data_IF_700140211230
#
_entry.id   IF_700140211230
#
_cell.length_a   1.000
_cell.length_b   1.000
_cell.length_c   1.000
_cell.angle_alpha   90.00
_cell.angle_beta   90.00
_cell.angle_gamma   90.00
#
_symmetry.space_group_name_H-M   'P 1'
#
loop_
_entity.id
_entity.type
_entity.pdbx_description
1 polymer ?
#
# COMPACT_ATOMS: atom_id res chain seq x y z
N UNK A 1 16.84 -21.14 -26.09
CA UNK A 1 16.37 -21.67 -24.85
C UNK A 1 17.26 -21.09 -23.55
N UNK A 2 18.36 -20.84 -23.83
CA UNK A 2 19.42 -20.33 -22.39
C UNK A 2 19.03 -20.04 -21.59
N UNK A 3 18.83 -18.49 -22.17
CA UNK A 3 18.16 -17.83 -21.15
C UNK A 3 16.71 -17.79 -20.07
N UNK A 4 15.80 -18.18 -20.71
CA UNK A 4 14.67 -18.73 -20.17
C UNK A 4 14.80 -20.05 -18.77
N UNK A 5 15.72 -20.86 -19.22
CA UNK A 5 16.23 -22.11 -18.47
C UNK A 5 16.75 -21.63 -17.32
N UNK A 6 17.89 -20.46 -17.37
CA UNK A 6 18.99 -20.50 -16.36
C UNK A 6 18.15 -19.42 -15.17
N UNK A 7 17.28 -18.27 -15.90
CA UNK A 7 16.48 -17.85 -15.18
C UNK A 7 15.45 -18.65 -14.35
N UNK A 8 15.04 -19.43 -14.99
CA UNK A 8 14.00 -20.30 -14.33
C UNK A 8 15.27 -21.50 -13.40
N UNK A 9 16.38 -21.87 -13.63
CA UNK A 9 17.15 -22.11 -12.65
C UNK A 9 17.56 -21.57 -11.74
N UNK A 10 18.01 -20.35 -11.63
CA UNK A 10 18.31 -19.22 -10.69
C UNK A 10 17.24 -19.38 -9.71
N UNK A 11 15.91 -19.26 -10.06
CA UNK A 11 15.06 -18.49 -10.01
C UNK A 11 14.03 -19.75 -8.74
N UNK A 12 14.49 -21.27 -9.06
CA UNK A 12 13.79 -22.09 -8.66
C UNK A 12 14.50 -22.55 -7.42
N UNK A 13 15.93 -22.22 -7.48
CA UNK A 13 16.88 -22.66 -6.58
C UNK A 13 17.25 -21.36 -5.48
N UNK A 14 16.41 -20.22 -5.75
CA UNK A 14 16.83 -18.96 -4.61
C UNK A 14 15.60 -19.26 -3.96
N UNK A 15 15.79 -18.67 -2.47
CA UNK A 15 15.16 -18.79 -1.50
C UNK A 15 13.79 -17.69 -1.64
N UNK A 16 13.92 -16.68 -2.16
CA UNK A 16 13.15 -15.59 -2.61
C UNK A 16 11.99 -15.54 -3.62
N UNK A 17 11.56 -16.02 -3.50
CA UNK A 17 10.28 -16.29 -5.13
C UNK A 17 9.70 -14.93 -5.14
N UNK A 18 9.86 -14.17 -5.98
CA UNK A 18 8.88 -12.74 -6.52
C UNK A 18 8.30 -12.84 -8.17
N UNK A 19 7.12 -12.65 -8.30
CA UNK A 19 6.71 -13.54 -9.56
C UNK A 19 7.60 -12.10 -10.29
N UNK A 20 7.72 -10.77 -10.18
CA UNK A 20 8.15 -10.29 -10.66
C UNK A 20 9.73 -10.16 -11.55
N UNK A 21 10.39 -11.82 -10.97
CA UNK A 21 11.67 -11.90 -11.82
C UNK A 21 11.64 -12.90 -12.69
N UNK A 22 10.22 -13.57 -12.94
CA UNK A 22 9.89 -14.72 -14.26
C UNK A 22 9.71 -13.50 -15.36
N UNK A 23 9.41 -12.45 -15.13
CA UNK A 23 8.70 -11.36 -16.25
C UNK A 23 9.72 -10.96 -17.23
N UNK A 24 10.95 -11.37 -16.82
CA UNK A 24 12.46 -11.26 -17.95
C UNK A 24 12.34 -12.54 -18.56
N UNK A 25 11.74 -13.29 -17.98
CA UNK A 25 11.66 -14.55 -19.42
C UNK A 25 10.69 -14.31 -20.56
N UNK A 26 9.55 -13.73 -20.42
CA UNK A 26 8.86 -13.57 -21.33
C UNK A 26 9.32 -12.91 -22.71
N UNK A 27 10.16 -12.12 -22.68
CA UNK A 27 10.17 -11.54 -24.12
C UNK A 27 11.04 -13.34 -24.81
N UNK A 28 12.09 -13.64 -24.23
CA UNK A 28 13.00 -14.20 -25.00
C UNK A 28 12.45 -15.31 -24.86
N UNK A 29 10.97 -16.30 -24.44
CA UNK A 29 10.11 -16.90 -24.82
C UNK A 29 9.13 -16.94 -25.67
N UNK A 30 8.92 -15.70 -25.95
CA UNK A 30 8.00 -15.50 -26.98
C UNK A 30 8.80 -15.24 -27.94
N UNK A 31 9.91 -14.80 -28.49
CA UNK A 31 10.75 -14.98 -29.78
C UNK A 31 10.72 -16.56 -30.20
N UNK A 32 11.10 -17.46 -29.01
CA UNK A 32 11.52 -18.88 -29.32
C UNK A 32 10.35 -19.61 -29.69
N UNK A 33 9.05 -19.24 -29.31
CA UNK A 33 7.85 -19.58 -29.39
C UNK A 33 7.44 -19.12 -31.14
N UNK A 34 7.78 -18.04 -31.47
CA UNK A 34 7.32 -17.42 -32.36
C UNK A 34 8.58 -17.81 -33.67
N UNK A 35 9.23 -18.53 -33.60
CA UNK A 35 10.43 -19.33 -34.30
C UNK A 35 10.02 -20.57 -34.04
N UNK A 36 9.16 -21.27 -33.63
CA UNK A 36 8.98 -22.46 -33.98
C UNK A 36 8.04 -22.76 -34.25
N UNK A 37 6.83 -22.06 -33.83
CA UNK A 37 5.08 -21.71 -34.52
C UNK A 37 5.67 -21.62 -36.00
N UNK A 38 6.54 -20.63 -36.22
CA UNK A 38 6.71 -20.36 -38.32
C UNK A 38 7.65 -21.48 -38.69
N UNK A 39 8.81 -22.19 -38.25
CA UNK A 39 8.96 -23.10 -38.78
C UNK A 39 8.11 -24.09 -39.03
N UNK A 40 7.11 -24.60 -38.45
CA UNK A 40 6.00 -25.65 -38.73
C UNK A 40 5.35 -25.18 -39.74
N UNK A 41 4.87 -24.32 -39.43
CA UNK A 41 3.30 -23.29 -40.27
C UNK A 41 3.97 -22.92 -42.23
N UNK A 42 3.37 -23.87 -43.00
CA UNK A 42 3.32 -23.19 -44.19
C UNK A 42 3.01 -22.05 -44.81
N UNK A 43 3.33 -21.14 -45.78
CA UNK A 43 3.20 -19.87 -45.80
C UNK A 43 1.71 -19.46 -45.78
N UNK A 44 0.75 -20.58 -46.08
CA UNK A 44 -0.65 -19.90 -46.40
C UNK A 44 -1.35 -20.04 -45.13
N UNK A 45 -0.45 -21.12 -43.79
CA UNK A 45 -1.05 -21.19 -42.69
C UNK A 45 -0.69 -19.86 -41.84
N UNK A 46 0.56 -19.66 -42.14
CA UNK A 46 1.41 -18.29 -41.88
C UNK A 46 0.63 -17.03 -41.60
N UNK A 47 -0.02 -16.75 -42.93
CA UNK A 47 -0.83 -15.67 -42.94
C UNK A 47 -2.27 -15.75 -42.40
N UNK A 48 -2.69 -16.48 -42.35
CA UNK A 48 -3.62 -16.69 -41.45
C UNK A 48 -3.30 -16.51 -39.84
N UNK A 49 -2.43 -16.78 -39.63
CA UNK A 49 -1.99 -16.89 -37.97
C UNK A 49 -2.15 -15.51 -37.59
N UNK A 50 -0.98 -14.94 -38.63
CA UNK A 50 -1.43 -13.63 -38.43
C UNK A 50 -2.29 -12.59 -38.31
N UNK A 51 -3.11 -13.13 -39.13
CA UNK A 51 -4.64 -12.66 -38.52
C UNK A 51 -5.20 -12.52 -37.86
N UNK A 52 -5.33 -14.20 -37.07
CA UNK A 52 -5.73 -14.43 -36.20
C UNK A 52 -4.94 -14.04 -35.26
N UNK A 53 -3.43 -13.55 -34.72
CA UNK A 53 -3.25 -13.10 -32.97
C UNK A 53 -3.18 -11.56 -33.72
N UNK A 54 -3.54 -11.17 -34.85
CA UNK A 54 -3.78 -9.61 -34.90
C UNK A 54 -5.19 -9.08 -34.39
N UNK A 55 -6.27 -10.03 -35.01
CA UNK A 55 -7.58 -10.04 -34.23
C UNK A 55 -7.48 -10.31 -32.61
N UNK A 56 -6.80 -11.35 -32.43
CA UNK A 56 -6.95 -11.73 -30.41
C UNK A 56 -6.58 -10.38 -30.02
N UNK A 57 -5.44 -9.74 -30.58
CA UNK A 57 -4.59 -8.62 -29.72
C UNK A 57 -5.68 -7.37 -30.00
N UNK A 58 -6.08 -6.81 -31.19
CA UNK A 58 -7.41 -5.95 -30.97
C UNK A 58 -8.38 -6.27 -29.84
N UNK A 59 -9.31 -7.50 -29.70
CA UNK A 59 -9.80 -7.79 -28.80
C UNK A 59 -9.63 -7.38 -27.59
N UNK A 60 -8.02 -8.36 -27.33
CA UNK A 60 -7.71 -7.83 -25.84
C UNK A 60 -7.61 -6.20 -25.82
N UNK A 61 -7.29 -5.47 -26.63
CA UNK A 61 -7.17 -4.30 -26.74
C UNK A 61 -8.65 -3.31 -25.97
N UNK A 62 -9.75 -3.89 -27.49
CA UNK A 62 -10.70 -3.40 -26.59
C UNK A 62 -11.65 -3.64 -25.56
N UNK A 63 -11.35 -4.93 -25.49
CA UNK A 63 -11.58 -5.76 -23.53
C UNK A 63 -11.30 -4.74 -22.39
N UNK A 64 -9.97 -4.40 -22.91
CA UNK A 64 -9.62 -3.63 -21.36
C UNK A 64 -9.83 -2.23 -21.35
N UNK A 65 -9.88 -1.54 -22.80
CA UNK A 65 -10.65 -0.35 -22.49
C UNK A 65 -12.13 -0.28 -22.45
N UNK A 66 -12.55 -0.84 -23.22
CA UNK A 66 -14.36 -0.79 -22.95
C UNK A 66 -15.13 -1.67 -21.78
N UNK A 67 -14.35 -3.05 -21.35
CA UNK A 67 -15.13 -3.11 -19.80
C UNK A 67 -14.02 -2.31 -18.71
N UNK A 68 -15.06 -2.34 -17.54
CA UNK A 68 -14.04 -2.12 -16.22
C UNK A 68 -14.04 -3.36 -15.25
N UNK A 69 -13.28 -4.26 -16.08
CA UNK A 69 -13.10 -5.26 -15.70
C UNK A 69 -11.57 -4.99 -14.59
N UNK A 70 -12.12 -5.44 -12.99
CA UNK A 70 -11.18 -5.22 -12.09
C UNK A 70 -10.72 -6.39 -12.08
N UNK A 71 -9.53 -6.48 -12.97
CA UNK A 71 -8.20 -7.36 -12.59
C UNK A 71 -7.70 -6.87 -11.04
N UNK A 72 -7.77 -8.00 -10.44
CA UNK A 72 -6.96 -8.54 -8.87
C UNK A 72 -5.94 -7.61 -8.55
N UNK A 73 -5.29 -7.30 -9.74
CA UNK A 73 -4.32 -5.67 -9.34
C UNK A 73 -5.27 -4.75 -9.51
N UNK A 74 -6.01 -4.57 -8.70
CA UNK A 74 -6.91 -3.70 -8.38
C UNK A 74 -6.21 -2.67 -8.77
N UNK A 75 -6.78 -1.61 -9.67
CA UNK A 75 -6.68 0.20 -9.58
C UNK A 75 -7.89 0.43 -8.20
N UNK A 76 -8.02 -0.13 -6.97
CA UNK A 76 -8.27 0.22 -5.63
C UNK A 76 -7.74 0.93 -5.57
N UNK A 77 -8.00 2.07 -5.07
CA UNK A 77 -7.43 3.19 -4.46
C UNK A 77 -6.03 2.24 -3.52
N UNK A 78 -4.77 2.28 -3.81
CA UNK A 78 -4.15 2.40 -2.76
C UNK A 78 -3.81 2.81 -1.38
N UNK A 79 -3.97 2.52 -0.13
CA UNK A 79 -3.63 3.41 0.76
C UNK A 79 -4.97 4.42 1.13
N UNK A 80 -6.13 3.64 0.52
CA UNK A 80 -7.59 4.76 0.73
C UNK A 80 -7.57 5.10 2.53
N UNK A 81 -7.51 4.36 3.54
CA UNK A 81 -7.35 4.20 4.96
C UNK A 81 -6.25 5.60 5.13
N UNK A 82 -5.34 5.83 4.71
CA UNK A 82 -4.19 6.61 4.65
C UNK A 82 -4.56 7.89 3.85
N UNK A 83 -5.29 8.06 2.91
CA UNK A 83 -5.97 9.14 2.14
C UNK A 83 -6.68 10.24 2.99
N UNK A 84 -7.74 8.96 3.41
CA UNK A 84 -8.69 9.87 4.45
C UNK A 84 -8.33 10.34 5.75
N UNK A 85 -7.59 10.09 6.41
CA UNK A 85 -6.69 10.91 7.29
C UNK A 85 -5.92 11.62 7.11
N UNK A 86 -5.18 12.06 6.21
CA UNK A 86 -4.04 11.95 5.97
C UNK A 86 -3.55 13.79 5.68
N UNK A 87 -4.87 14.77 5.24
CA UNK A 87 -5.24 15.78 5.48
C UNK A 87 -5.13 16.12 7.36
N UNK A 88 -5.91 15.94 7.59
CA UNK A 88 -6.12 16.12 9.32
C UNK A 88 -4.40 15.99 10.19
N UNK A 89 -4.02 15.20 9.43
CA UNK A 89 -2.20 14.50 9.86
C UNK A 89 -1.80 15.56 9.56
N UNK A 90 -1.43 16.26 8.33
CA UNK A 90 -1.07 16.98 8.19
C UNK A 90 -1.36 18.57 9.07
N UNK A 91 -2.52 18.86 9.06
CA UNK A 91 -3.12 20.10 9.61
C UNK A 91 -2.20 20.05 11.21
N UNK A 92 -2.12 18.47 11.76
CA UNK A 92 -2.19 18.61 13.24
C UNK A 92 -1.09 18.36 13.81
N UNK A 93 -0.26 18.02 12.53
CA UNK A 93 1.24 17.63 13.20
C UNK A 93 2.27 18.63 12.58
N UNK A 94 3.07 19.67 13.23
CA UNK A 94 4.20 20.60 12.53
C UNK A 94 5.00 19.35 11.73
N UNK A 95 5.47 20.99 10.52
CA UNK A 95 5.91 20.39 9.04
C UNK A 95 7.63 19.69 10.13
N UNK A 96 8.44 20.05 11.56
CA UNK A 96 9.50 20.04 11.44
C UNK A 96 9.32 18.24 12.50
N UNK A 97 8.29 18.03 12.66
CA UNK A 97 7.12 17.04 13.76
C UNK A 97 7.41 15.74 12.62
N UNK A 98 7.75 14.31 13.37
CA UNK A 98 7.45 13.08 12.36
C UNK A 98 6.40 12.66 13.36
N UNK A 99 5.38 11.83 12.99
CA UNK A 99 4.15 11.10 13.17
C UNK A 99 5.47 10.19 13.75
N UNK A 100 5.09 9.70 15.51
CA UNK A 100 4.78 8.54 16.25
C UNK A 100 4.39 7.67 15.66
N UNK A 101 5.22 5.95 15.75
CA UNK A 101 4.74 5.03 15.30
C UNK A 101 4.21 3.77 16.06
N UNK A 102 3.44 3.88 17.03
CA UNK A 102 3.13 2.68 17.84
C UNK A 102 2.20 1.55 17.40
N UNK A 103 3.29 0.47 17.26
CA UNK A 103 2.79 -1.07 16.86
C UNK A 103 2.33 -1.17 14.76
N UNK A 104 2.63 -0.51 14.24
CA UNK A 104 2.77 -0.24 12.78
C UNK A 104 3.56 -1.19 12.46
N UNK A 105 3.70 -1.79 11.17
CA UNK A 105 4.89 -2.07 10.42
C UNK A 105 5.64 -0.75 9.85
N UNK A 106 7.24 -1.12 9.98
CA UNK A 106 8.21 -0.15 9.49
C UNK A 106 7.81 0.55 7.98
N UNK A 107 7.15 -0.38 6.90
CA UNK A 107 6.76 -0.03 5.52
C UNK A 107 5.68 0.33 5.55
N UNK A 108 4.63 -0.44 5.94
CA UNK A 108 3.48 0.11 5.68
C UNK A 108 3.02 0.65 7.14
N UNK A 109 2.14 1.91 7.33
CA UNK A 109 2.07 3.11 6.03
C UNK A 109 2.92 3.92 5.72
N UNK A 110 4.14 3.95 5.94
CA UNK A 110 5.15 5.16 6.28
C UNK A 110 5.17 5.75 4.79
N UNK A 111 5.16 5.12 3.54
CA UNK A 111 5.32 5.87 2.01
C UNK A 111 3.95 6.90 2.08
N UNK A 112 2.98 5.91 1.95
CA UNK A 112 1.71 6.51 2.00
C UNK A 112 1.49 8.02 2.55
N UNK A 113 1.73 7.82 3.80
CA UNK A 113 1.49 8.86 4.92
C UNK A 113 2.25 9.84 4.15
N UNK A 114 3.71 9.47 3.80
CA UNK A 114 4.61 10.64 3.44
C UNK A 114 3.80 11.36 2.26
N UNK A 115 3.53 10.55 1.30
CA UNK A 115 3.02 10.97 0.00
C UNK A 115 1.76 11.95 0.24
N UNK A 116 0.72 11.10 0.82
CA UNK A 116 -0.42 12.15 1.40
C UNK A 116 -0.51 13.37 2.44
N UNK A 117 0.22 12.95 3.39
CA UNK A 117 0.06 14.08 4.40
C UNK A 117 1.43 15.01 4.59
N UNK A 118 2.33 14.80 3.60
CA UNK A 118 3.52 15.45 3.88
C UNK A 118 4.16 15.39 4.88
N UNK A 119 4.23 14.39 5.98
CA UNK A 119 4.50 13.67 7.13
C UNK A 119 5.66 12.99 7.37
N UNK A 120 6.43 12.47 7.85
CA UNK A 120 7.26 11.29 8.52
C UNK A 120 6.92 10.57 9.55
N UNK A 121 6.20 9.30 9.10
CA UNK A 121 6.00 8.47 10.26
C UNK A 121 7.29 7.79 10.46
N UNK A 122 7.43 7.58 11.59
CA UNK A 122 8.95 7.50 12.83
C UNK A 122 9.05 6.12 12.39
N UNK A 123 10.29 5.71 12.24
CA UNK A 123 10.86 4.38 11.86
C UNK A 123 10.74 3.42 13.05
N UNK A 124 11.60 4.04 13.80
CA UNK A 124 11.59 3.77 15.40
C UNK A 124 9.95 3.02 15.58
N UNK A 125 9.40 1.73 16.11
CA UNK A 125 8.37 1.91 16.08
C UNK A 125 8.19 1.20 17.75
N UNK A 126 7.28 2.25 18.95
CA UNK A 126 7.14 1.94 19.86
C UNK A 126 6.43 0.63 20.02
N UNK A 127 6.58 -0.37 20.32
CA UNK A 127 6.20 -1.45 20.99
C UNK A 127 5.27 -1.46 21.95
N UNK A 128 6.09 -1.14 22.93
CA UNK A 128 5.67 -1.20 24.69
C UNK A 128 4.08 0.03 24.81
N UNK A 129 3.48 -0.34 25.62
CA UNK A 129 2.01 0.38 25.89
C UNK A 129 3.29 2.10 27.09
N UNK A 130 3.60 1.24 27.71
CA UNK A 130 4.30 2.20 29.33
C UNK A 130 5.01 3.28 28.83
N UNK A 131 5.81 2.49 27.72
CA UNK A 131 7.33 3.43 26.71
C UNK A 131 6.28 4.32 26.27
N UNK A 132 5.33 4.47 25.51
CA UNK A 132 4.20 4.92 24.88
C UNK A 132 3.99 6.13 25.76
N UNK A 133 3.01 5.86 26.75
CA UNK A 133 2.53 6.37 27.65
C UNK A 133 3.86 7.89 28.37
N UNK A 134 4.54 7.34 28.73
CA UNK A 134 6.20 8.23 29.14
C UNK A 134 6.33 8.50 28.08
N UNK A 135 6.21 8.42 26.96
CA UNK A 135 7.10 9.42 25.52
C UNK A 135 5.53 10.44 25.44
N UNK A 136 4.18 10.32 25.30
CA UNK A 136 3.02 11.49 25.72
C UNK A 136 3.26 11.79 26.90
N UNK A 137 3.82 11.65 27.68
CA UNK A 137 3.70 12.78 28.93
C UNK A 137 5.02 13.85 28.83
N UNK A 138 5.96 13.06 28.10
CA UNK A 138 7.43 13.80 28.03
C UNK A 138 6.95 14.77 27.02
N UNK A 139 6.59 14.39 25.88
CA UNK A 139 6.15 15.47 24.79
C UNK A 139 5.05 15.23 24.11
N UNK A 140 3.72 15.98 25.00
CA UNK A 140 2.49 15.86 24.54
C UNK A 140 2.31 16.33 23.41
N UNK A 141 2.41 17.22 23.04
CA UNK A 141 2.41 17.73 21.58
C UNK A 141 2.76 17.05 20.02
N UNK A 142 3.54 15.62 20.97
CA UNK A 142 3.52 14.73 19.73
C UNK A 142 2.45 14.30 19.08
N UNK A 143 1.99 13.50 17.84
CA UNK A 143 1.04 13.45 17.63
C UNK A 143 1.34 11.72 17.19
N UNK A 144 0.86 10.76 17.25
CA UNK A 144 1.27 9.36 17.10
C UNK A 144 -0.17 8.52 15.74
N UNK A 145 0.61 7.71 15.24
CA UNK A 145 -0.22 6.96 14.45
C UNK A 145 -0.34 5.45 14.79
N UNK A 146 -1.40 4.77 14.98
CA UNK A 146 -1.58 3.34 15.06
C UNK A 146 -2.21 2.43 14.34
N UNK A 147 -2.92 1.41 14.99
CA UNK A 147 -4.07 0.66 13.98
C UNK A 147 -5.45 0.98 15.00
N UNK A 148 -6.56 1.09 14.40
CA UNK A 148 -7.81 1.40 15.66
C UNK A 148 -7.76 0.34 16.84
N UNK A 149 -7.59 -1.13 16.22
CA UNK A 149 -8.02 -2.35 17.34
C UNK A 149 -6.53 -1.66 18.34
N UNK A 150 -4.85 -1.75 18.14
CA UNK A 150 -4.29 -1.26 19.07
C UNK A 150 -5.06 0.11 19.54
N UNK A 151 -5.33 1.41 19.07
CA UNK A 151 -5.34 1.95 19.99
C UNK A 151 -6.81 1.94 20.65
N UNK A 152 -8.06 0.80 20.57
CA UNK A 152 -9.06 0.26 21.71
C UNK A 152 -8.33 0.09 22.79
N UNK A 153 -7.36 -0.87 22.64
CA UNK A 153 -6.57 -1.76 24.05
C UNK A 153 -5.68 -0.37 24.58
N UNK A 154 -5.25 0.34 24.09
CA UNK A 154 -4.36 1.49 24.47
C UNK A 154 -5.28 2.37 25.43
N UNK A 155 -6.60 2.95 24.59
CA UNK A 155 -7.59 3.59 25.49
C UNK A 155 -8.18 2.97 26.73
N UNK A 156 -8.74 1.59 26.76
CA UNK A 156 -8.95 1.03 28.01
C UNK A 156 -8.10 0.73 28.68
N UNK A 157 -6.58 0.46 28.61
CA UNK A 157 -5.88 0.00 29.28
C UNK A 157 -5.27 1.52 29.92
N UNK A 158 -5.09 2.34 29.31
CA UNK A 158 -5.13 4.17 29.92
C UNK A 158 -6.01 5.34 29.67
N UNK A 159 -6.89 4.90 30.29
CA UNK A 159 -8.02 5.74 29.89
C UNK A 159 -7.56 7.40 30.53
N UNK A 160 -8.27 8.44 30.10
CA UNK A 160 -7.89 9.64 30.10
C UNK A 160 -6.20 9.95 29.85
N UNK A 161 -5.39 9.20 29.72
CA UNK A 161 -4.17 9.30 28.91
C UNK A 161 -3.88 9.96 27.39
N UNK A 162 -5.13 9.10 26.36
CA UNK A 162 -4.82 9.63 25.30
C UNK A 162 -5.71 9.95 24.38
N UNK A 163 -5.46 11.27 23.56
CA UNK A 163 -7.15 11.72 23.01
C UNK A 163 -6.91 11.22 21.31
N UNK A 164 -8.26 11.19 20.88
CA UNK A 164 -7.92 10.66 19.67
C UNK A 164 -8.65 11.82 18.83
N UNK A 165 -8.22 12.31 17.81
CA UNK A 165 -7.69 13.48 16.58
C UNK A 165 -8.80 12.91 15.26
N UNK A 166 -8.46 11.91 14.83
CA UNK A 166 -9.45 11.17 13.52
C UNK A 166 -9.00 9.73 13.63
N UNK A 167 -10.46 9.20 13.30
CA UNK A 167 -10.16 7.78 13.01
C UNK A 167 -10.77 6.86 11.86
N UNK A 168 -10.31 5.62 11.32
CA UNK A 168 -10.95 5.03 10.29
C UNK A 168 -11.32 3.84 10.65
N UNK A 169 -11.47 2.91 9.18
CA UNK A 169 -11.18 1.53 9.88
C UNK A 169 -10.22 0.61 9.73
N UNK A 170 -9.36 1.32 9.74
CA UNK A 170 -8.27 0.92 10.13
C UNK A 170 -7.16 1.66 10.87
N UNK A 171 -6.51 2.85 10.73
CA UNK A 171 -5.92 3.69 11.78
C UNK A 171 -6.76 4.74 12.42
N UNK A 172 -5.72 5.10 13.51
CA UNK A 172 -6.06 6.14 14.60
C UNK A 172 -5.09 6.91 14.74
N UNK A 173 -5.46 8.37 14.11
CA UNK A 173 -4.36 9.32 14.52
C UNK A 173 -4.32 9.88 15.80
N UNK A 174 -3.80 10.11 17.10
CA UNK A 174 -3.96 10.41 18.52
C UNK A 174 -2.71 11.43 19.03
N UNK A 175 -3.00 11.99 19.99
CA UNK A 175 -2.23 12.24 20.70
C UNK A 175 -2.03 12.30 22.15
N UNK A 176 -1.46 13.00 23.24
CA UNK A 176 -2.07 13.28 24.85
C UNK A 176 -3.12 13.76 25.18
N UNK A 177 -3.72 13.46 25.85
CA UNK A 177 -4.98 13.83 26.65
C UNK A 177 -4.49 15.61 26.68
N UNK A 178 -3.37 15.63 27.38
CA UNK A 178 -2.68 17.15 27.46
C UNK A 178 -2.61 18.10 26.72
N UNK A 179 -2.92 17.64 25.05
CA UNK A 179 -2.73 18.12 24.25
C UNK A 179 -3.98 18.59 23.45
N UNK A 180 -5.27 18.29 23.63
CA UNK A 180 -6.17 18.28 22.96
C UNK A 180 -6.84 19.69 23.01
N UNK A 181 -6.68 20.47 23.57
CA UNK A 181 -6.31 21.90 23.65
C UNK A 181 -5.86 22.56 21.98
N UNK A 182 -4.62 22.31 21.92
CA UNK A 182 -3.62 22.67 20.66
C UNK A 182 -4.11 22.00 19.56
N UNK A 183 -5.27 21.20 19.50
CA UNK A 183 -5.77 20.09 18.25
C UNK A 183 -6.63 21.30 17.18
N UNK A 184 -5.84 21.75 16.58
CA UNK A 184 -6.72 22.28 15.75
C UNK A 184 -7.75 22.25 14.75
N UNK A 185 -7.56 21.07 14.39
CA UNK A 185 -9.04 20.23 13.74
C UNK A 185 -9.26 18.76 14.21
N UNK A 186 -10.53 18.79 15.16
CA UNK A 186 -10.79 17.68 15.63
C UNK A 186 -12.12 17.13 15.30
N UNK A 187 -12.18 15.60 15.17
CA UNK A 187 -12.43 15.35 14.44
C UNK A 187 -13.07 13.33 14.77
N UNK A 188 -12.92 13.70 16.08
CA UNK A 188 -13.32 12.21 17.06
C UNK A 188 -14.75 11.57 17.46
N UNK A 189 -15.15 12.90 17.02
CA UNK A 189 -16.97 13.17 16.74
C UNK A 189 -17.58 12.58 15.56
N UNK A 190 -16.42 12.72 14.86
CA UNK A 190 -17.28 12.64 13.40
C UNK A 190 -17.20 11.06 13.10
N UNK A 191 -18.85 10.60 13.08
CA UNK A 191 -19.28 9.25 12.20
C UNK A 191 -18.51 9.37 10.52
N UNK A 192 -17.49 8.87 10.29
CA UNK A 192 -16.80 8.86 8.70
C UNK A 192 -18.26 8.22 8.24
N UNK A 193 -18.53 8.72 6.88
CA UNK A 193 -19.88 7.92 5.83
C UNK A 193 -18.54 6.74 5.64
N UNK A 194 -19.62 5.44 5.13
CA UNK A 194 -19.05 4.42 4.85
C UNK A 194 -19.00 4.66 3.04
N UNK A 195 -18.00 4.58 2.83
CA UNK A 195 -18.27 4.96 0.96
C UNK A 195 -17.55 3.54 0.67
N UNK A 196 -19.24 2.92 0.54
CA UNK A 196 -19.20 1.04 -0.17
C UNK A 196 -18.40 1.50 -1.24
#
# INVERSE_FOLDING_TARGET
FLWPVLAFLIMSTSKNHTIRYLLMIFPALAIIIAKTVSAWLGPDKKNQALAIMVGVIAITILFVNATPFRAKVTLAQSSKEVREIAAIVNLNTPANQKIGNYRLTEWNPKHAMLFYSNRVLDRSITRDSEELIQQLATNPAKTWLTSMGEFRKLADQYPNKVYLIKANSKYAFFTSIKNQENISYDFSDMRLPIVK
#
